data_IF_366156357260
#
_entry.id   IF_366156357260
#
_cell.length_a   1.000
_cell.length_b   1.000
_cell.length_c   1.000
_cell.angle_alpha   90.00
_cell.angle_beta   90.00
_cell.angle_gamma   90.00
#
_symmetry.space_group_name_H-M   'P 1'
#
loop_
_entity.id
_entity.type
_entity.pdbx_description
1 polymer ?
#
# COMPACT_ATOMS: atom_id res chain seq x y z
N UNK A 1 14.19 -17.61 -7.14
CA UNK A 1 12.96 -17.76 -7.41
C UNK A 1 12.07 -16.62 -6.59
N UNK A 2 12.22 -16.42 -5.01
CA UNK A 2 11.21 -15.79 -4.54
C UNK A 2 11.09 -14.31 -4.60
N UNK A 3 12.36 -13.58 -4.51
CA UNK A 3 12.60 -12.19 -4.97
C UNK A 3 12.07 -11.65 -6.43
N UNK A 4 11.87 -12.65 -7.32
CA UNK A 4 11.27 -12.13 -8.48
C UNK A 4 9.94 -12.30 -8.69
N UNK A 5 9.14 -13.04 -8.37
CA UNK A 5 7.69 -13.26 -8.05
C UNK A 5 7.36 -12.04 -6.89
N UNK A 6 7.69 -11.69 -5.86
CA UNK A 6 6.85 -10.72 -5.13
C UNK A 6 7.32 -9.46 -5.98
N UNK A 7 8.35 -9.27 -6.88
CA UNK A 7 8.61 -7.97 -7.30
C UNK A 7 7.50 -7.39 -8.50
N UNK A 8 6.39 -8.17 -9.10
CA UNK A 8 5.58 -8.27 -10.20
C UNK A 8 4.24 -7.93 -8.89
N UNK A 9 3.76 -9.01 -8.27
CA UNK A 9 2.49 -8.93 -7.21
C UNK A 9 2.18 -7.08 -7.56
N UNK A 10 2.61 -6.70 -6.65
CA UNK A 10 2.46 -5.46 -6.72
C UNK A 10 1.51 -4.47 -8.00
N UNK A 11 2.19 -4.68 -9.23
CA UNK A 11 1.98 -3.95 -10.29
C UNK A 11 1.11 -5.20 -10.79
N UNK A 12 0.58 -6.64 -10.83
CA UNK A 12 -0.36 -7.53 -11.40
C UNK A 12 -1.87 -7.36 -10.35
N UNK A 13 -1.68 -6.79 -9.10
CA UNK A 13 -2.30 -6.10 -8.44
C UNK A 13 -3.45 -5.07 -8.90
N UNK A 14 -2.46 -4.35 -9.52
CA UNK A 14 -2.97 -2.62 -9.83
C UNK A 14 -3.22 -3.19 -11.00
N UNK A 15 -2.69 -4.03 -11.99
CA UNK A 15 -3.64 -4.48 -12.89
C UNK A 15 -4.97 -5.56 -12.87
N UNK A 16 -4.91 -6.05 -11.54
CA UNK A 16 -6.43 -6.88 -11.28
C UNK A 16 -7.73 -5.49 -11.22
N UNK A 17 -7.21 -4.58 -10.28
CA UNK A 17 -8.29 -3.54 -9.79
C UNK A 17 -8.85 -3.19 -10.58
N UNK A 18 -7.80 -2.08 -12.06
CA UNK A 18 -7.74 -1.58 -13.12
C UNK A 18 -8.63 -2.27 -14.04
N UNK A 19 -8.23 -3.66 -14.47
CA UNK A 19 -9.03 -4.95 -15.12
C UNK A 19 -10.18 -4.38 -14.76
N UNK A 20 -11.18 -5.39 -13.60
CA UNK A 20 -11.95 -5.24 -13.16
C UNK A 20 -12.79 -3.52 -13.57
N UNK A 21 -12.30 -2.82 -13.01
CA UNK A 21 -12.89 -1.25 -13.13
C UNK A 21 -13.11 -1.25 -14.01
N UNK A 22 -12.68 -1.72 -15.63
CA UNK A 22 -12.68 -1.29 -16.77
C UNK A 22 -11.93 0.27 -16.68
N UNK A 23 -10.79 0.17 -16.53
CA UNK A 23 -9.63 1.70 -16.52
C UNK A 23 -8.60 1.23 -17.30
N UNK A 24 -8.20 -0.23 -17.75
CA UNK A 24 -7.10 -0.04 -18.68
C UNK A 24 -7.67 0.25 -19.88
N UNK A 25 -6.32 0.73 -20.14
CA UNK A 25 -6.43 1.59 -21.78
C UNK A 25 -6.77 3.24 -21.77
N UNK A 26 -7.73 3.33 -20.89
CA UNK A 26 -7.75 5.18 -20.34
C UNK A 26 -6.33 5.90 -20.01
N UNK A 27 -6.77 6.87 -19.99
CA UNK A 27 -5.32 7.92 -19.38
C UNK A 27 -4.94 7.52 -18.43
N UNK A 28 -4.02 7.94 -17.87
CA UNK A 28 -3.41 7.47 -16.91
C UNK A 28 -4.36 8.28 -15.54
N UNK A 29 -4.78 9.28 -15.85
CA UNK A 29 -5.63 10.02 -14.75
C UNK A 29 -7.24 9.53 -14.29
N UNK A 30 -7.29 8.64 -15.25
CA UNK A 30 -8.68 7.60 -15.02
C UNK A 30 -8.24 6.32 -14.20
N UNK A 31 -7.21 6.37 -14.26
CA UNK A 31 -6.43 4.78 -13.62
C UNK A 31 -6.47 4.74 -12.49
N UNK A 32 -6.75 3.73 -10.98
CA UNK A 32 -7.06 3.80 -9.58
C UNK A 32 -5.74 3.59 -9.30
N UNK A 33 -5.42 4.06 -8.27
CA UNK A 33 -3.91 3.73 -7.66
C UNK A 33 -4.70 2.72 -6.28
N UNK A 34 -3.43 1.89 -6.50
CA UNK A 34 -4.13 0.75 -4.96
C UNK A 34 -2.92 0.76 -4.12
N UNK A 35 -3.09 0.55 -3.20
CA UNK A 35 -2.36 0.25 -2.07
C UNK A 35 -2.53 -1.24 -1.17
N UNK A 36 -1.91 -1.78 -0.79
CA UNK A 36 -2.09 -2.83 -0.39
C UNK A 36 -1.22 -3.52 0.96
N UNK A 37 -1.94 -3.38 2.21
CA UNK A 37 -1.42 -3.68 3.55
C UNK A 37 -1.66 -5.22 4.10
N UNK A 38 -0.20 -5.23 3.01
CA UNK A 38 0.57 -7.34 4.27
C UNK A 38 0.82 -7.18 5.29
N UNK A 39 1.42 -8.19 5.58
CA UNK A 39 2.29 -8.32 7.31
C UNK A 39 3.36 -7.59 7.25
N UNK A 40 4.23 -8.03 6.08
CA UNK A 40 5.39 -7.30 6.37
C UNK A 40 5.76 -5.83 6.19
N UNK A 41 5.09 -5.68 4.60
CA UNK A 41 5.14 -4.38 3.88
C UNK A 41 3.89 -3.86 3.63
N UNK A 42 3.88 -2.71 3.29
CA UNK A 42 2.85 -1.82 2.88
C UNK A 42 3.37 -1.59 1.51
N UNK A 43 2.21 -1.53 0.26
CA UNK A 43 2.59 -1.53 -1.28
C UNK A 43 1.84 0.25 -1.77
N UNK A 44 2.53 0.40 -2.54
CA UNK A 44 1.82 1.86 -2.99
C UNK A 44 1.87 1.96 -4.75
N UNK A 45 1.14 1.57 -5.22
CA UNK A 45 1.53 1.50 -7.02
C UNK A 45 0.25 2.66 -7.77
N UNK A 46 0.85 3.37 -8.32
CA UNK A 46 -0.40 4.44 -9.10
C UNK A 46 0.84 4.75 -10.47
N UNK A 47 -0.29 5.41 -11.66
CA UNK A 47 0.03 5.57 -13.31
C UNK A 47 0.75 7.21 -12.67
N UNK A 48 1.86 7.85 -12.96
CA UNK A 48 2.01 8.71 -13.27
C UNK A 48 2.15 9.21 -14.79
N UNK A 49 2.88 11.07 -15.24
CA UNK A 49 2.46 10.93 -16.33
C UNK A 49 4.49 10.90 -17.01
N UNK A 50 4.65 10.56 -17.75
CA UNK A 50 5.56 10.60 -18.54
C UNK A 50 7.20 11.83 -18.11
N UNK A 51 6.21 12.96 -18.15
CA UNK A 51 7.00 14.06 -17.46
C UNK A 51 7.51 13.49 -15.79
N UNK A 52 6.45 13.77 -15.22
CA UNK A 52 7.07 12.96 -13.55
C UNK A 52 7.84 11.51 -13.76
N UNK A 53 7.98 10.41 -14.92
CA UNK A 53 8.35 9.78 -14.91
C UNK A 53 9.78 9.75 -15.21
N UNK A 54 10.28 10.92 -15.85
CA UNK A 54 11.22 11.03 -16.31
C UNK A 54 12.14 12.02 -15.28
N UNK A 55 11.57 12.58 -14.30
CA UNK A 55 12.20 13.35 -13.12
C UNK A 55 12.30 12.54 -12.10
N UNK A 56 11.85 11.08 -12.30
CA UNK A 56 12.16 10.15 -10.69
C UNK A 56 13.81 10.12 -10.45
N UNK A 57 13.77 9.74 -8.98
CA UNK A 57 15.40 10.10 -8.42
C UNK A 57 15.15 8.62 -9.20
N UNK A 58 16.78 8.71 -9.38
CA UNK A 58 17.86 7.13 -9.37
C UNK A 58 17.81 6.77 -7.97
N UNK A 59 17.78 5.55 -7.49
CA UNK A 59 17.85 4.60 -6.56
C UNK A 59 19.40 4.09 -6.39
N UNK A 60 19.63 3.72 -5.01
CA UNK A 60 21.12 2.67 -5.10
C UNK A 60 21.33 1.78 -5.65
N UNK A 61 22.05 1.17 -6.30
CA UNK A 61 22.24 0.09 -6.75
C UNK A 61 21.50 -1.09 -5.45
N UNK A 62 20.50 -1.79 -6.42
CA UNK A 62 20.29 -3.42 -5.81
C UNK A 62 19.13 -2.65 -5.25
N UNK A 63 18.83 -1.72 -4.83
CA UNK A 63 17.41 -1.25 -4.61
C UNK A 63 16.68 -1.15 -5.95
N UNK A 64 14.69 -1.38 -5.44
CA UNK A 64 13.78 -1.41 -6.58
C UNK A 64 13.57 0.34 -7.49
N UNK A 65 13.54 0.16 -8.42
CA UNK A 65 13.43 1.77 -9.07
C UNK A 65 11.73 2.13 -8.69
N UNK A 66 11.90 2.68 -8.63
CA UNK A 66 10.78 4.06 -8.08
C UNK A 66 9.64 3.93 -9.39
N UNK A 67 9.98 3.85 -10.95
CA UNK A 67 9.26 3.55 -11.88
C UNK A 67 9.23 2.17 -12.48
N UNK A 68 7.71 1.79 -12.73
CA UNK A 68 7.81 0.69 -13.47
C UNK A 68 7.60 0.94 -14.57
N UNK A 69 7.63 0.44 -16.08
CA UNK A 69 6.95 0.62 -17.36
C UNK A 69 6.19 -0.57 -17.94
N UNK A 70 4.65 -0.15 -18.53
CA UNK A 70 4.01 -1.28 -18.57
C UNK A 70 3.52 -0.79 -19.93
N UNK A 71 3.03 -2.13 -20.93
CA UNK A 71 1.55 -1.75 -21.62
C UNK A 71 0.40 -2.60 -21.31
N UNK A 72 -0.34 -1.71 -21.09
CA UNK A 72 -1.82 -2.34 -21.32
C UNK A 72 -2.57 -1.90 -22.00
N UNK A 73 -3.56 -3.08 -22.76
CA UNK A 73 -4.30 -2.92 -24.06
C UNK A 73 -4.04 -1.66 -24.50
N UNK A 74 -2.22 -1.86 -25.50
CA UNK A 74 -1.68 -1.00 -26.00
C UNK A 74 -1.18 0.19 -25.64
N UNK A 75 -2.08 0.56 -24.20
CA UNK A 75 -1.63 1.87 -23.88
C UNK A 75 -0.56 1.56 -22.89
N UNK A 76 1.04 2.45 -23.05
CA UNK A 76 1.90 2.95 -22.57
C UNK A 76 1.72 3.36 -20.96
N UNK A 77 1.96 2.81 -19.79
CA UNK A 77 1.69 3.35 -18.78
C UNK A 77 3.46 3.84 -18.02
N UNK A 78 3.68 4.50 -16.88
CA UNK A 78 4.38 4.74 -16.21
C UNK A 78 3.73 4.48 -14.52
N UNK A 79 4.54 3.40 -14.04
CA UNK A 79 3.88 3.09 -12.55
C UNK A 79 4.78 3.68 -11.57
N UNK A 80 4.08 4.34 -10.42
CA UNK A 80 5.18 5.01 -9.51
C UNK A 80 4.97 3.36 -8.93
N UNK A 81 5.63 3.02 -8.34
CA UNK A 81 5.81 1.35 -7.36
C UNK A 81 7.00 1.90 -6.43
N UNK A 82 6.25 1.53 -4.98
CA UNK A 82 6.88 1.59 -3.63
C UNK A 82 6.57 0.63 -2.79
N UNK A 83 7.45 -0.40 -2.11
CA UNK A 83 7.26 -1.22 -0.93
C UNK A 83 7.82 -0.81 0.17
N UNK A 84 7.05 -0.52 1.08
CA UNK A 84 7.55 -0.05 2.63
C UNK A 84 7.83 -1.56 3.60
N UNK A 85 9.26 -2.11 2.85
CA UNK A 85 9.29 -3.10 3.98
C UNK A 85 9.15 -2.37 5.83
N UNK A 86 8.65 -3.69 6.43
CA UNK A 86 8.39 -3.13 8.21
C UNK A 86 7.54 -2.24 8.37
N UNK A 87 6.44 -1.82 7.54
CA UNK A 87 5.36 -0.98 7.61
C UNK A 87 4.03 -2.04 7.14
N UNK A 88 4.08 -3.27 7.60
CA UNK A 88 2.58 -4.07 7.18
C UNK A 88 2.08 -4.02 8.53
N UNK A 89 1.32 -4.59 8.57
CA UNK A 89 -0.11 -4.73 9.26
C UNK A 89 0.82 -5.19 10.88
N UNK A 90 1.74 -6.80 10.97
CA UNK A 90 2.17 -7.47 11.71
C UNK A 90 3.68 -6.12 12.01
N UNK A 91 4.57 -5.96 11.26
CA UNK A 91 5.96 -5.43 11.51
C UNK A 91 5.40 -4.31 11.74
N UNK A 92 5.15 -3.31 11.46
CA UNK A 92 4.68 -2.41 12.03
C UNK A 92 4.33 -2.35 13.44
N UNK A 93 4.02 -2.81 13.78
CA UNK A 93 3.46 -3.10 15.72
C UNK A 93 4.89 -3.59 15.85
N UNK A 94 6.31 -4.22 15.91
CA UNK A 94 7.48 -4.15 16.06
C UNK A 94 7.84 -2.96 15.70
N UNK A 95 7.94 -1.81 14.79
CA UNK A 95 8.32 -0.47 14.61
C UNK A 95 8.22 0.37 15.73
N UNK A 96 6.56 0.54 16.32
CA UNK A 96 6.19 1.03 16.83
C UNK A 96 6.75 0.86 18.23
N UNK A 97 6.56 -0.21 18.57
CA UNK A 97 7.01 -1.03 19.73
C UNK A 97 8.39 -0.74 20.31
N UNK A 98 9.29 -0.81 19.27
CA UNK A 98 11.06 -0.07 18.80
C UNK A 98 11.38 1.29 19.73
N UNK A 99 10.11 1.73 19.31
CA UNK A 99 9.95 3.62 20.30
C UNK A 99 10.65 3.57 21.51
N UNK A 100 9.68 2.40 22.24
CA UNK A 100 9.51 2.78 23.69
C UNK A 100 10.49 2.16 24.55
N UNK A 101 11.15 0.88 23.55
CA UNK A 101 12.37 0.46 23.85
C UNK A 101 12.69 -0.37 25.13
N UNK A 102 11.14 -1.07 25.47
CA UNK A 102 11.29 -1.85 26.54
C UNK A 102 10.20 -1.27 27.98
N UNK A 103 9.91 -0.30 27.65
CA UNK A 103 9.44 1.21 28.27
C UNK A 103 7.90 1.04 27.71
N UNK A 104 6.75 1.07 29.11
CA UNK A 104 5.61 0.69 29.12
C UNK A 104 5.19 1.73 27.68
N UNK A 105 4.33 1.14 26.40
CA UNK A 105 3.45 1.79 25.38
C UNK A 105 2.08 2.28 25.60
N UNK A 106 2.46 3.64 25.00
CA UNK A 106 0.91 4.04 25.46
C UNK A 106 -0.22 3.64 24.30
N UNK A 107 0.14 2.84 22.99
CA UNK A 107 -0.26 2.39 22.09
C UNK A 107 -1.72 0.60 22.44
N UNK A 108 -0.72 0.39 23.44
CA UNK A 108 -1.36 -1.25 24.11
C UNK A 108 -2.28 -0.64 25.28
N UNK A 109 -3.14 -1.36 25.19
CA UNK A 109 -4.73 -1.40 26.07
C UNK A 109 -4.43 -1.65 27.64
N UNK A 110 -4.94 -1.13 28.46
CA UNK A 110 -4.66 -0.78 30.06
C UNK A 110 -5.28 -2.15 30.42
N UNK A 111 -4.37 -2.88 31.20
CA UNK A 111 -4.08 -4.55 31.73
C UNK A 111 -3.87 -5.41 30.91
N UNK A 112 -3.23 -4.88 29.44
CA UNK A 112 -2.32 -5.92 28.39
C UNK A 112 -0.74 -5.97 29.64
N UNK A 113 -0.12 -6.95 29.79
CA UNK A 113 1.35 -6.90 30.13
C UNK A 113 1.94 -8.43 29.12
N UNK A 114 2.40 -7.59 28.58
CA UNK A 114 2.94 -9.26 27.51
C UNK A 114 4.29 -8.95 26.78
N UNK A 115 4.75 -9.61 26.10
CA UNK A 115 5.76 -10.21 24.97
C UNK A 115 4.44 -10.14 23.09
N UNK A 116 5.21 -9.34 22.52
CA UNK A 116 4.76 -9.79 20.84
C UNK A 116 5.93 -9.85 20.61
N UNK A 117 5.97 -10.99 19.99
CA UNK A 117 6.76 -11.67 18.83
C UNK A 117 6.35 -11.40 17.29
N UNK A 118 7.62 -10.89 16.97
CA UNK A 118 7.82 -10.77 15.46
C UNK A 118 8.86 -11.44 14.69
N UNK A 119 9.29 -12.00 13.27
CA UNK A 119 10.09 -11.89 12.98
C UNK A 119 11.40 -12.93 14.21
N UNK A 120 11.05 -13.96 15.24
CA UNK A 120 11.62 -14.09 15.89
C UNK A 120 12.19 -13.71 16.85
N UNK A 121 11.94 -12.23 16.80
CA UNK A 121 12.41 -11.09 17.58
C UNK A 121 11.62 -11.29 18.72
N UNK A 122 11.56 -10.65 20.28
CA UNK A 122 10.72 -10.20 21.25
C UNK A 122 10.47 -9.04 22.02
N UNK A 123 9.44 -8.55 21.67
CA UNK A 123 9.25 -6.83 22.05
C UNK A 123 8.20 -7.17 23.23
N UNK A 124 8.67 -6.25 24.52
CA UNK A 124 7.86 -6.12 25.65
C UNK A 124 6.49 -5.43 25.06
N UNK A 125 5.27 -5.48 25.19
CA UNK A 125 3.77 -5.02 25.05
C UNK A 125 3.26 -5.04 26.32
N UNK A 126 3.56 -3.62 27.12
CA UNK A 126 2.57 -3.42 28.47
C UNK A 126 1.82 -2.12 28.06
N UNK A 127 1.38 -2.11 28.65
CA UNK A 127 0.47 -0.57 28.64
C UNK A 127 1.02 0.44 30.06
N UNK A 128 0.92 1.67 29.83
CA UNK A 128 1.12 3.03 31.39
C UNK A 128 0.35 2.19 32.11
N UNK A 129 0.49 2.82 33.51
CA UNK A 129 -0.06 2.70 34.50
C UNK A 129 -1.59 4.01 34.20
N UNK A 130 -1.17 4.85 33.48
CA UNK A 130 -2.44 5.29 33.01
C UNK A 130 -3.57 4.80 31.92
N UNK A 131 -3.18 3.73 31.09
CA UNK A 131 -3.41 3.04 30.53
C UNK A 131 -3.39 3.28 28.91
N UNK A 132 -4.07 3.47 28.05
CA UNK A 132 -3.65 3.82 26.24
C UNK A 132 -3.95 5.28 26.12
N UNK A 133 -3.03 5.95 25.20
CA UNK A 133 -3.81 7.16 24.92
C UNK A 133 -3.23 7.31 23.37
N UNK A 134 -4.47 7.87 23.14
CA UNK A 134 -4.58 8.80 21.52
C UNK A 134 -3.50 9.00 21.29
N UNK A 135 -3.19 10.20 21.55
CA UNK A 135 -2.51 11.64 21.31
C UNK A 135 -1.09 11.16 21.24
N UNK A 136 -0.64 10.35 22.57
CA UNK A 136 1.01 10.05 23.11
C UNK A 136 1.40 8.32 22.14
N UNK A 137 0.33 7.44 21.71
CA UNK A 137 0.45 6.72 20.54
C UNK A 137 0.39 7.24 19.16
N UNK A 138 -0.25 8.24 18.87
CA UNK A 138 -0.29 8.72 17.48
C UNK A 138 1.48 9.72 17.36
N UNK A 139 1.61 9.87 18.41
CA UNK A 139 3.13 10.75 18.02
C UNK A 139 4.57 9.30 18.53
N UNK A 140 3.70 7.87 19.12
CA UNK A 140 4.91 6.78 19.07
C UNK A 140 4.98 6.53 17.69
N UNK A 141 3.85 6.39 17.04
CA UNK A 141 3.58 5.91 15.42
C UNK A 141 4.11 6.62 14.54
N UNK A 142 4.13 8.15 14.63
CA UNK A 142 5.22 9.34 13.66
C UNK A 142 6.30 9.14 13.63
N UNK A 143 7.28 8.76 14.85
CA UNK A 143 8.29 8.62 15.28
C UNK A 143 9.01 7.38 14.36
N UNK A 144 7.68 6.18 14.49
CA UNK A 144 8.23 4.96 14.01
C UNK A 144 8.10 4.99 12.73
N UNK A 145 7.13 5.78 11.87
CA UNK A 145 7.42 5.95 10.66
C UNK A 145 8.52 7.24 9.80
N UNK A 146 9.42 7.64 10.98
CA UNK A 146 10.05 9.16 10.69
C UNK A 146 9.31 10.05 9.55
N UNK A 147 8.34 10.65 10.17
CA UNK A 147 7.32 11.72 9.06
C UNK A 147 8.07 13.12 8.96
N UNK A 148 9.21 12.89 10.15
CA UNK A 148 9.95 14.21 10.17
C UNK A 148 11.06 14.14 9.27
N UNK A 149 11.98 12.97 8.82
CA UNK A 149 12.55 12.70 7.94
C UNK A 149 13.47 13.68 7.08
N UNK A 150 14.74 13.73 6.66
CA UNK A 150 14.58 15.03 5.37
C UNK A 150 14.36 13.79 4.41
N UNK A 151 13.78 15.12 3.47
CA UNK A 151 13.16 14.68 2.34
C UNK A 151 14.17 15.16 1.06
N UNK A 152 15.18 14.39 0.78
CA UNK A 152 15.90 14.87 -0.44
C UNK A 152 15.59 15.14 -2.22
N UNK A 153 14.24 15.15 -2.05
CA UNK A 153 12.98 14.92 -3.26
C UNK A 153 12.01 16.06 -3.35
N UNK A 154 11.66 16.49 -4.10
CA UNK A 154 10.49 17.61 -4.33
C UNK A 154 9.47 17.35 -3.38
N UNK A 155 9.30 16.02 -3.16
CA UNK A 155 8.43 15.88 -1.91
C UNK A 155 8.27 13.96 -1.45
N UNK A 156 8.29 13.86 -0.22
CA UNK A 156 8.51 12.78 0.78
C UNK A 156 7.13 12.07 0.64
N UNK A 157 6.77 10.66 1.47
CA UNK A 157 5.69 10.20 2.47
C UNK A 157 6.48 10.57 3.73
N UNK A 158 7.03 9.20 4.31
CA UNK A 158 7.53 9.37 5.40
C UNK A 158 9.23 8.31 4.89
N UNK A 159 9.62 8.72 6.16
CA UNK A 159 11.19 7.51 6.36
C UNK A 159 12.35 8.72 4.73
N UNK A 160 11.77 9.63 4.38
CA UNK A 160 12.72 10.10 3.03
C UNK A 160 12.52 9.70 1.91
N UNK A 161 10.86 8.81 1.74
CA UNK A 161 10.81 8.01 0.49
C UNK A 161 10.14 9.19 -0.71
N UNK A 162 11.50 8.74 -1.98
CA UNK A 162 9.68 10.09 -2.94
C UNK A 162 8.60 9.39 -2.85
N UNK A 163 7.73 10.82 -2.87
CA UNK A 163 6.04 9.99 -3.11
C UNK A 163 5.84 10.28 -4.40
N UNK A 164 6.64 9.81 -5.52
CA UNK A 164 6.13 9.84 -6.45
C UNK A 164 5.22 11.29 -7.15
N UNK A 165 5.27 11.71 -6.90
CA UNK A 165 5.04 13.32 -6.89
C UNK A 165 3.13 13.57 -7.38
N UNK A 166 2.25 12.66 -6.70
CA UNK A 166 1.02 12.54 -6.19
C UNK A 166 0.42 12.61 -7.66
N UNK A 167 -0.57 13.33 -7.68
CA UNK A 167 -1.34 13.76 -8.97
C UNK A 167 -2.93 12.97 -9.32
N UNK A 168 -3.28 13.07 -10.54
CA UNK A 168 -4.26 12.61 -11.06
C UNK A 168 -4.54 10.83 -10.50
N UNK A 169 -3.43 9.86 -11.49
CA UNK A 169 -3.64 8.52 -10.80
C UNK A 169 -3.33 8.63 -9.60
N UNK A 170 -3.38 9.02 -8.47
CA UNK A 170 -3.11 8.68 -7.49
C UNK A 170 -4.77 8.99 -6.68
N UNK A 171 -5.63 10.17 -7.51
CA UNK A 171 -7.06 10.69 -6.55
C UNK A 171 -8.33 9.54 -6.56
N UNK A 172 -7.78 8.41 -7.50
CA UNK A 172 -8.99 7.27 -6.70
C UNK A 172 -8.23 6.15 -6.51
N UNK A 173 -8.55 5.66 -4.50
CA UNK A 173 -7.50 4.78 -4.48
C UNK A 173 -8.45 3.57 -3.40
N UNK A 174 -7.60 2.72 -4.18
CA UNK A 174 -8.23 1.32 -3.57
C UNK A 174 -7.12 0.53 -3.27
N UNK A 175 -7.87 0.34 -1.31
CA UNK A 175 -7.07 -0.22 -0.92
C UNK A 175 -7.17 -1.65 -0.50
N UNK A 176 -6.35 -2.63 0.49
CA UNK A 176 -6.75 -4.26 -0.04
C UNK A 176 -6.00 -4.68 1.50
N UNK A 177 -6.11 -5.93 1.46
CA UNK A 177 -5.70 -6.51 2.74
C UNK A 177 -6.11 -5.86 4.33
N UNK A 178 -4.93 -5.58 4.63
CA UNK A 178 -5.38 -5.14 6.26
C UNK A 178 -5.82 -3.70 6.30
N UNK A 179 -5.96 -2.70 5.12
CA UNK A 179 -6.50 -1.86 4.61
C UNK A 179 -7.93 -2.33 4.98
N UNK A 180 -8.76 -3.56 4.46
CA UNK A 180 -10.25 -4.22 4.60
C UNK A 180 -10.23 -4.72 5.95
N UNK A 181 -9.52 -5.90 6.63
CA UNK A 181 -10.23 -6.47 7.39
C UNK A 181 -9.78 -5.66 8.70
N UNK A 182 -9.15 -4.37 9.45
CA UNK A 182 -8.56 -4.07 10.50
C UNK A 182 -10.44 -3.28 10.43
N UNK A 183 -10.72 -2.31 9.65
CA UNK A 183 -12.37 -1.44 9.73
C UNK A 183 -12.99 -2.58 9.97
N UNK A 184 -13.29 -3.65 9.22
CA UNK A 184 -14.05 -5.11 9.22
C UNK A 184 -14.42 -5.48 10.94
N UNK A 185 -12.92 -5.79 11.31
CA UNK A 185 -12.96 -6.64 12.56
C UNK A 185 -13.36 -5.85 13.72
N UNK A 186 -13.25 -4.66 13.62
CA UNK A 186 -13.67 -3.43 14.69
C UNK A 186 -15.43 -3.47 14.26
N UNK A 187 -16.07 -3.52 13.27
CA UNK A 187 -17.09 -3.27 12.58
C UNK A 187 -17.22 -1.94 12.35
N UNK A 188 -15.76 -0.76 11.99
CA UNK A 188 -16.19 0.44 10.79
C UNK A 188 -17.04 0.24 9.85
N UNK A 189 -16.89 -0.56 8.94
CA UNK A 189 -17.32 -1.28 7.58
C UNK A 189 -18.19 -2.98 8.36
N UNK A 190 -19.24 -2.82 7.46
CA UNK A 190 -20.47 -4.12 7.65
C UNK A 190 -19.35 -5.15 7.02
N UNK A 191 -19.36 -6.26 8.01
CA UNK A 191 -18.97 -7.82 7.66
C UNK A 191 -19.36 -8.40 6.25
N UNK A 192 -18.62 -8.77 5.42
CA UNK A 192 -18.42 -9.76 3.91
C UNK A 192 -19.32 -8.94 2.82
N UNK A 193 -18.67 -7.29 3.75
CA UNK A 193 -19.44 -6.66 2.31
C UNK A 193 -18.27 -6.56 0.87
N UNK A 194 -18.02 -6.41 -0.12
CA UNK A 194 -17.19 -6.77 -1.14
C UNK A 194 -15.87 -5.53 -0.55
N UNK A 195 -16.09 -4.49 -0.91
CA UNK A 195 -15.66 -3.21 -0.48
C UNK A 195 -16.37 -2.31 0.19
N UNK A 196 -15.95 -0.66 0.42
CA UNK A 196 -16.60 0.44 1.61
C UNK A 196 -15.77 1.12 0.99
N UNK A 197 -16.01 2.53 1.68
CA UNK A 197 -15.73 3.70 1.28
C UNK A 197 -15.27 4.41 2.81
N UNK A 198 -14.37 4.42 3.22
CA UNK A 198 -13.74 5.03 4.63
C UNK A 198 -13.03 6.11 4.59
N UNK A 199 -13.13 6.86 5.75
CA UNK A 199 -12.20 7.71 6.07
C UNK A 199 -10.82 7.70 6.95
N UNK A 200 -9.77 8.18 6.52
CA UNK A 200 -8.64 8.02 7.21
C UNK A 200 -7.67 9.20 7.47
N UNK A 201 -7.80 9.96 8.23
CA UNK A 201 -6.89 11.72 8.26
C UNK A 201 -6.02 11.04 8.18
N UNK A 202 -5.22 10.12 8.87
CA UNK A 202 -3.29 9.96 8.92
C UNK A 202 -2.58 9.42 8.10
N UNK A 203 -3.75 9.22 6.77
CA UNK A 203 -2.56 9.10 5.75
C UNK A 203 -2.41 10.14 5.05
N UNK A 204 -2.48 11.18 5.28
CA UNK A 204 -1.72 12.35 5.19
C UNK A 204 -0.42 11.94 5.42
N UNK A 205 -0.16 11.48 6.22
CA UNK A 205 1.44 10.88 6.68
C UNK A 205 1.71 10.07 5.52
N UNK A 206 1.47 9.92 4.68
CA UNK A 206 1.79 8.72 3.29
C UNK A 206 1.45 9.91 2.16
N UNK A 207 1.12 11.66 2.28
CA UNK A 207 1.04 12.45 1.25
C UNK A 207 -0.03 12.09 0.49
N UNK A 208 -1.18 11.13 0.92
CA UNK A 208 -2.47 11.49 0.31
C UNK A 208 -3.46 12.67 0.92
N UNK A 209 -4.52 13.02 0.43
CA UNK A 209 -5.36 14.37 0.63
C UNK A 209 -5.92 14.12 1.90
N UNK A 210 -5.57 14.87 2.83
CA UNK A 210 -6.83 14.88 4.11
C UNK A 210 -8.07 14.77 4.03
N UNK A 211 -8.32 14.82 3.16
CA UNK A 211 -10.07 15.22 2.62
C UNK A 211 -10.61 13.47 2.21
N UNK A 212 -9.56 13.05 1.36
CA UNK A 212 -10.01 11.99 0.01
C UNK A 212 -10.44 10.62 1.26
N UNK A 213 -11.62 10.19 0.28
CA UNK A 213 -12.31 9.03 0.93
C UNK A 213 -11.54 8.09 0.13
N UNK A 214 -11.10 6.94 0.84
CA UNK A 214 -10.71 5.36 -0.07
C UNK A 214 -11.68 4.57 -0.12
N UNK A 215 -11.27 3.85 -0.98
CA UNK A 215 -12.07 2.15 -1.08
C UNK A 215 -10.89 1.56 -0.62
N UNK A 216 -11.43 0.50 0.32
CA UNK A 216 -10.73 -0.50 1.47
C UNK A 216 -11.69 -1.63 0.77
N UNK A 217 -10.97 -2.60 -0.33
CA UNK A 217 -11.56 -3.59 -0.44
C UNK A 217 -10.95 -5.08 -0.69
N UNK A 218 -11.77 -5.97 -0.19
CA UNK A 218 -11.28 -7.76 -0.54
C UNK A 218 -11.78 -8.01 -1.51
N UNK A 219 -13.17 -7.53 -2.02
CA UNK A 219 -13.37 -8.31 -3.42
C UNK A 219 -14.13 -6.83 -4.47
N UNK A 220 -14.54 -6.85 -5.63
CA UNK A 220 -14.81 -6.37 -6.45
C UNK A 220 -16.30 -6.57 -7.45
N UNK A 221 -17.06 -5.92 -6.96
CA UNK A 221 -17.95 -6.10 -8.46
C UNK A 221 -17.81 -6.22 -9.63
N UNK A 222 -17.79 -7.57 -10.55
CA UNK A 222 -17.65 -7.57 -11.93
C UNK A 222 -18.65 -8.77 -12.90
N UNK A 223 -19.21 -7.90 -13.74
CA UNK A 223 -20.10 -8.68 -14.19
C UNK A 223 -21.24 -9.74 -13.63
N UNK A 224 -21.48 -9.19 -12.18
CA UNK A 224 -22.39 -10.14 -11.42
C UNK A 224 -21.79 -11.36 -10.61
N UNK A 225 -20.55 -10.93 -10.54
CA UNK A 225 -20.29 -12.06 -9.85
C UNK A 225 -18.81 -10.94 -9.09
N UNK A 226 -17.89 -11.54 -7.95
CA UNK A 226 -17.13 -10.74 -7.26
C UNK A 226 -16.03 -11.67 -7.31
N UNK A 227 -14.91 -10.62 -7.82
CA UNK A 227 -13.31 -10.63 -7.74
C UNK A 227 -12.64 -10.73 -6.47
N UNK A 228 -11.54 -11.48 -5.96
CA UNK A 228 -10.37 -10.80 -4.98
C UNK A 228 -9.76 -9.79 -5.53
N UNK A 229 -9.64 -8.60 -4.93
CA UNK A 229 -9.10 -7.30 -4.60
C UNK A 229 -7.64 -7.69 -4.70
N UNK A 230 -6.94 -8.83 -5.49
CA UNK A 230 -5.17 -9.20 -5.26
C UNK A 230 -4.82 -9.60 -6.63
N UNK A 231 -3.48 -9.86 -6.45
CA UNK A 231 -3.09 -9.75 -7.58
C UNK A 231 -3.16 -11.42 -8.55
N UNK A 232 -3.52 -12.41 -8.37
CA UNK A 232 -3.39 -13.50 -9.28
C UNK A 232 -4.68 -13.40 -10.72
N UNK A 233 -5.36 -12.20 -10.58
CA UNK A 233 -6.37 -12.18 -11.88
C UNK A 233 -5.29 -11.27 -13.08
N UNK A 234 -4.16 -10.40 -12.08
CA UNK A 234 -3.67 -9.56 -12.93
C UNK A 234 -2.11 -10.71 -13.28
N UNK A 235 -1.81 -11.37 -12.57
CA UNK A 235 -0.53 -12.63 -13.14
C UNK A 235 -1.10 -13.27 -14.33
N UNK A 236 -2.90 -13.68 -14.04
CA UNK A 236 -3.59 -14.72 -15.02
C UNK A 236 -3.19 -14.06 -16.69
N UNK A 237 -3.68 -12.63 -16.62
CA UNK A 237 -3.96 -11.38 -17.66
C UNK A 237 -2.45 -11.35 -17.67
N UNK A 238 -1.08 -11.59 -17.26
CA UNK A 238 -0.18 -11.53 -17.69
C UNK A 238 0.46 -12.35 -18.38
N UNK A 239 -0.07 -13.57 -18.09
CA UNK A 239 0.22 -14.94 -18.57
C UNK A 239 -0.18 -15.70 -19.45
N UNK A 240 -1.72 -15.31 -19.51
CA UNK A 240 -2.57 -15.19 -20.87
C UNK A 240 -2.24 -14.07 -21.85
N UNK A 241 -1.48 -12.91 -21.89
CA UNK A 241 -0.89 -11.94 -23.12
C UNK A 241 0.25 -12.58 -23.71
N UNK A 242 1.35 -13.58 -23.30
CA UNK A 242 1.91 -13.80 -23.40
C UNK A 242 2.35 -15.16 -24.58
N UNK A 243 0.54 -15.99 -24.72
CA UNK A 243 -0.13 -16.85 -25.34
C UNK A 243 0.29 -16.53 -26.59
N UNK A 244 0.74 -17.22 -27.91
CA UNK A 244 0.58 -16.94 -29.33
C UNK A 244 -0.81 -16.50 -29.81
N UNK A 245 -1.55 -17.19 -29.39
CA UNK A 245 -3.29 -16.82 -29.53
C UNK A 245 -4.04 -16.16 -29.18
N UNK A 246 -3.40 -15.34 -28.07
CA UNK A 246 -4.29 -14.53 -27.19
C UNK A 246 -3.78 -12.56 -27.93
N UNK A 247 -4.37 -11.87 -28.10
CA UNK A 247 -3.86 -10.48 -28.23
C UNK A 247 -3.13 -10.09 -26.84
N UNK A 248 -1.99 -9.56 -27.33
CA UNK A 248 -1.00 -9.09 -26.28
C UNK A 248 -1.67 -7.71 -25.19
N UNK A 249 -2.10 -8.30 -24.63
CA UNK A 249 -2.77 -7.19 -23.43
C UNK A 249 -1.83 -6.71 -22.69
N UNK A 250 -1.31 -7.28 -21.80
CA UNK A 250 -0.24 -6.88 -21.39
C UNK A 250 1.36 -7.39 -21.49
N UNK A 251 2.31 -6.50 -21.43
CA UNK A 251 3.81 -6.57 -20.90
C UNK A 251 4.35 -5.84 -20.46
N UNK A 252 5.73 -6.05 -20.09
CA UNK A 252 6.64 -4.91 -19.43
C UNK A 252 7.56 -4.24 -20.82
N UNK A 253 8.05 -3.24 -20.43
CA UNK A 253 8.95 -2.40 -21.25
C UNK A 253 10.03 -1.28 -20.77
#
# INVERSE_FOLDING_TARGET
MGKQMEHYAELEHKVTINYVLGKLGKEFSETVAVADLGGGSVQMVYAISRNQARKAPKVPKGEDPYIKKIVLKGHKYYLYVHSYLRFGKEASRAEILKVTNGSPNPCILAGYDGTYTYSGEEYKAYAPASGSSFDKCREIIRKALKVNHSCPYSSCTFNGVWSGGGGRGQRTLYTTSSFYYVPENIGIIEANTPNSKVFIEELKAAGLDPLQRITVANQIEYQGAVVDAAWPLGNAIEAISSLPKFDRFMYFI
#
